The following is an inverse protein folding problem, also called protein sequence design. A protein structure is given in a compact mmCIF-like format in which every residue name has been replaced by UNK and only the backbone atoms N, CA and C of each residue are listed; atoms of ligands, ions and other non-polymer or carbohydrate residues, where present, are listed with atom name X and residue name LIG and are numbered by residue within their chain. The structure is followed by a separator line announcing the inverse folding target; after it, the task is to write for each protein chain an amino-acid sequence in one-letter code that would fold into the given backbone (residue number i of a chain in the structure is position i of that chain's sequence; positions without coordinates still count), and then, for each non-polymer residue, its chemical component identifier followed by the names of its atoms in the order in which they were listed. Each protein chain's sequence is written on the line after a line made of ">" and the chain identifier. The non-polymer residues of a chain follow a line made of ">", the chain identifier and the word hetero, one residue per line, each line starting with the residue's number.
data_IF_385224369175
#
_entry.id   IF_385224369175
#
_cell.length_a   1.000
_cell.length_b   1.000
_cell.length_c   1.000
_cell.angle_alpha   90.00
_cell.angle_beta   90.00
_cell.angle_gamma   90.00
#
_symmetry.space_group_name_H-M   'P 1'
#
loop_
_entity.id
_entity.type
_entity.pdbx_description
1 polymer ?
#
# COMPACT_ATOMS: atom_id res chain seq x y z
N UNK A 1 -8.27 -38.57 -13.74
CA UNK A 1 -7.35 -37.08 -14.07
C UNK A 1 -7.58 -36.50 -12.80
N UNK A 2 -6.88 -36.56 -11.66
CA UNK A 2 -6.88 -35.42 -10.70
C UNK A 2 -6.60 -34.13 -10.83
N UNK A 3 -7.53 -32.96 -11.01
CA UNK A 3 -6.82 -31.80 -11.35
C UNK A 3 -5.96 -31.29 -10.11
N UNK A 4 -4.74 -31.17 -10.10
CA UNK A 4 -3.82 -30.62 -8.80
C UNK A 4 -4.57 -29.17 -9.17
N UNK A 5 -5.39 -28.45 -7.71
CA UNK A 5 -5.57 -27.00 -7.46
C UNK A 5 -4.18 -26.76 -6.81
N UNK A 6 -3.87 -25.57 -7.74
CA UNK A 6 -2.70 -24.66 -7.04
C UNK A 6 -3.06 -24.59 -5.71
N UNK A 7 -3.08 -24.55 -4.63
CA UNK A 7 -3.24 -24.16 -3.07
C UNK A 7 -2.04 -23.24 -2.95
N UNK A 8 -2.87 -22.32 -3.23
CA UNK A 8 -1.61 -20.67 -2.89
C UNK A 8 -1.41 -20.39 -1.28
N UNK A 9 -0.16 -21.27 -1.32
CA UNK A 9 0.40 -21.13 -0.13
C UNK A 9 1.02 -19.30 0.14
N UNK A 10 0.70 -18.93 1.69
CA UNK A 10 1.10 -17.55 1.43
C UNK A 10 3.16 -17.75 1.55
N UNK A 11 3.52 -17.15 0.84
CA UNK A 11 4.62 -16.72 0.47
C UNK A 11 5.03 -16.09 1.89
N UNK A 12 6.12 -16.57 2.87
CA UNK A 12 6.50 -15.99 4.49
C UNK A 12 7.62 -14.80 3.61
N UNK A 13 7.20 -13.64 3.86
CA UNK A 13 7.80 -12.49 2.89
C UNK A 13 8.15 -11.01 4.21
N UNK A 14 8.94 -11.81 4.92
CA UNK A 14 9.35 -10.90 6.35
C UNK A 14 9.66 -9.49 6.05
N UNK A 15 9.93 -8.84 4.59
CA UNK A 15 10.53 -7.71 4.45
C UNK A 15 8.93 -6.86 3.58
N UNK A 16 8.25 -7.53 3.31
CA UNK A 16 7.22 -7.03 2.30
C UNK A 16 6.95 -5.92 2.87
N UNK A 17 6.84 -4.96 1.69
CA UNK A 17 5.67 -3.75 2.05
C UNK A 17 4.65 -3.64 1.19
N UNK A 18 3.51 -3.23 1.74
CA UNK A 18 2.15 -3.13 0.85
C UNK A 18 2.01 -1.53 1.44
N UNK A 19 2.23 -0.66 0.21
CA UNK A 19 2.03 0.74 0.03
C UNK A 19 0.85 1.42 -0.85
N UNK A 20 -0.16 2.29 -0.02
CA UNK A 20 -1.14 2.92 -0.08
C UNK A 20 -0.66 4.66 -1.01
N UNK A 21 -0.58 4.61 -1.97
CA UNK A 21 -0.11 5.88 -2.47
C UNK A 21 -1.02 6.91 -3.29
N UNK A 22 -0.74 8.21 -2.60
CA UNK A 22 -1.31 9.43 -2.98
C UNK A 22 -0.34 9.88 -3.72
N UNK A 23 -0.87 10.17 -5.12
CA UNK A 23 -0.07 10.67 -6.30
C UNK A 23 -0.76 11.79 -6.87
N UNK A 24 -1.79 12.53 -6.28
CA UNK A 24 -2.13 13.39 -6.56
C UNK A 24 -3.68 13.59 -5.91
N UNK A 25 -4.13 14.74 -5.35
CA UNK A 25 -5.62 14.94 -4.98
C UNK A 25 -6.17 15.61 -6.35
N UNK A 26 -7.57 15.24 -6.57
CA UNK A 26 -8.37 16.40 -7.36
C UNK A 26 -8.46 16.31 -8.52
N UNK A 27 -8.25 15.61 -9.57
CA UNK A 27 -8.31 15.56 -11.01
C UNK A 27 -9.31 14.74 -11.90
N UNK A 28 -10.23 13.58 -10.83
CA UNK A 28 -11.09 12.71 -11.39
C UNK A 28 -12.29 13.72 -11.48
N UNK A 29 -13.06 12.84 -12.52
CA UNK A 29 -14.61 13.38 -12.11
C UNK A 29 -15.37 13.67 -10.57
N UNK A 30 -16.04 14.71 -10.52
CA UNK A 30 -16.41 14.98 -9.12
C UNK A 30 -15.48 15.60 -7.98
N UNK A 31 -14.02 15.93 -8.18
CA UNK A 31 -13.27 16.10 -7.03
C UNK A 31 -12.57 14.60 -6.75
N UNK A 32 -12.65 13.53 -7.26
CA UNK A 32 -12.18 12.05 -7.42
C UNK A 32 -11.03 11.99 -7.07
N UNK A 33 -10.65 11.47 -6.69
CA UNK A 33 -8.53 11.14 -6.19
C UNK A 33 -8.16 10.44 -7.71
N UNK A 34 -7.34 11.08 -8.19
CA UNK A 34 -6.75 10.04 -9.34
C UNK A 34 -5.93 9.46 -9.09
N UNK A 35 -5.11 8.92 -7.83
CA UNK A 35 -4.39 8.03 -7.28
C UNK A 35 -5.04 7.13 -5.93
N UNK A 36 -5.22 5.83 -6.46
CA UNK A 36 -6.10 4.67 -5.87
C UNK A 36 -4.94 3.56 -5.83
N UNK A 37 -3.74 3.83 -6.35
CA UNK A 37 -2.67 2.88 -6.29
C UNK A 37 -1.94 2.18 -5.00
N UNK A 38 -2.78 0.76 -4.82
CA UNK A 38 -2.03 -0.10 -4.16
C UNK A 38 -0.96 -0.96 -5.00
N UNK A 39 0.46 -1.12 -4.20
CA UNK A 39 1.42 -1.20 -4.86
C UNK A 39 2.13 -1.83 -3.62
N UNK A 40 2.47 -3.57 -4.12
CA UNK A 40 3.00 -3.99 -3.17
C UNK A 40 5.08 -4.75 -3.79
N UNK A 41 5.42 -4.24 -2.47
CA UNK A 41 7.27 -4.56 -2.74
C UNK A 41 7.56 -5.97 -2.08
N UNK A 42 8.13 -6.75 -2.67
CA UNK A 42 8.76 -7.73 -1.90
C UNK A 42 10.21 -7.36 -0.93
N UNK A 43 10.43 -6.22 -0.91
CA UNK A 43 11.55 -5.51 0.04
C UNK A 43 11.03 -4.07 0.00
N UNK A 44 12.66 -3.42 0.26
CA UNK A 44 12.61 -2.20 0.78
C UNK A 44 11.16 -1.00 -0.49
N UNK A 45 11.02 -0.24 0.15
CA UNK A 45 10.28 0.78 -0.72
C UNK A 45 11.63 1.74 -1.41
N UNK A 46 11.85 2.26 -0.27
CA UNK A 46 13.34 2.85 -0.73
C UNK A 46 14.60 3.04 -0.35
N UNK A 47 15.69 3.34 -1.28
CA UNK A 47 16.72 3.03 -1.62
C UNK A 47 17.65 3.00 -0.58
N UNK A 48 17.42 4.04 0.25
CA UNK A 48 17.97 5.09 1.02
C UNK A 48 18.77 5.98 0.92
N UNK A 49 18.49 6.55 -0.21
CA UNK A 49 19.39 7.80 -1.19
C UNK A 49 18.48 8.59 -1.45
N UNK A 50 18.30 8.93 -0.38
CA UNK A 50 17.34 10.26 -0.24
C UNK A 50 15.82 9.30 -0.16
N UNK A 51 14.77 10.34 -1.62
CA UNK A 51 13.80 9.73 -1.60
C UNK A 51 13.78 8.96 -2.82
N UNK A 52 14.46 8.06 -3.17
CA UNK A 52 15.03 7.17 -4.57
C UNK A 52 13.99 6.03 -4.49
N UNK A 53 13.25 5.46 -5.34
CA UNK A 53 12.20 3.53 -4.84
C UNK A 53 12.87 2.98 -5.95
N UNK A 54 13.33 1.59 -4.93
CA UNK A 54 12.78 0.29 -5.57
C UNK A 54 11.55 0.18 -6.59
N UNK A 55 11.95 -0.66 -7.43
CA UNK A 55 10.73 -0.89 -8.61
C UNK A 55 10.51 -1.90 -7.50
N UNK A 56 8.74 -1.67 -7.95
CA UNK A 56 7.78 -1.95 -7.05
C UNK A 56 7.78 -3.54 -7.85
N UNK A 57 6.87 -4.66 -7.21
CA UNK A 57 6.79 -6.08 -7.74
C UNK A 57 5.52 -6.44 -8.52
N UNK A 58 4.40 -5.49 -7.82
CA UNK A 58 2.88 -5.80 -8.44
C UNK A 58 2.08 -3.96 -7.99
N UNK A 59 1.29 -3.99 -8.54
CA UNK A 59 0.63 -3.22 -8.74
C UNK A 59 -0.88 -2.74 -9.32
N UNK A 60 -1.79 -2.46 -8.22
CA UNK A 60 -3.44 -2.27 -8.79
C UNK A 60 -3.93 -0.99 -8.06
N UNK A 61 -4.94 -0.96 -9.03
CA UNK A 61 -6.17 0.18 -8.52
C UNK A 61 -7.46 -0.46 -7.32
N UNK A 62 -7.01 0.41 -6.73
CA UNK A 62 -8.17 -0.23 -5.55
C UNK A 62 -9.46 0.52 -5.82
N UNK A 63 -10.68 0.12 -5.66
CA UNK A 63 -12.03 0.19 -6.30
C UNK A 63 -12.53 1.82 -5.55
N UNK A 64 -13.00 2.25 -6.89
CA UNK A 64 -13.85 4.12 -6.36
C UNK A 64 -14.94 3.57 -5.28
N UNK A 65 -14.56 4.03 -4.22
CA UNK A 65 -16.62 3.77 -3.33
C UNK A 65 -17.48 5.20 -3.24
N UNK A 66 -16.17 6.40 -3.92
CA UNK A 66 -16.99 7.83 -3.65
C UNK A 66 -16.43 8.49 -3.27
N UNK A 67 -15.50 8.37 -1.97
CA UNK A 67 -14.84 9.04 -1.05
C UNK A 67 -13.07 8.63 -1.21
N UNK A 68 -12.40 9.60 -0.77
CA UNK A 68 -10.83 9.77 -1.52
C UNK A 68 -10.61 8.48 -0.63
N UNK A 69 -10.01 7.51 -1.26
CA UNK A 69 -9.08 6.27 -0.80
C UNK A 69 -8.78 6.65 0.66
N UNK A 70 -8.25 4.94 0.82
CA UNK A 70 -8.10 4.85 3.16
C UNK A 70 -8.66 5.62 3.57
N UNK A 71 -10.03 6.06 3.49
CA UNK A 71 -11.19 6.55 4.25
C UNK A 71 -12.70 5.76 3.79
N UNK A 72 -12.27 4.51 3.18
CA UNK A 72 -13.53 3.78 3.10
C UNK A 72 -13.90 3.45 3.56
N UNK A 73 -15.40 2.94 3.89
CA UNK A 73 -16.28 2.45 5.14
C UNK A 73 -16.13 1.23 4.86
N UNK A 74 -15.49 0.16 5.87
CA UNK A 74 -14.80 -0.84 5.72
C UNK A 74 -13.47 -1.15 5.06
N UNK A 75 -12.59 -0.27 4.85
CA UNK A 75 -11.78 -0.35 4.49
C UNK A 75 -11.30 -0.58 3.05
N UNK A 76 -10.01 -0.36 2.71
CA UNK A 76 -9.88 -0.40 1.16
C UNK A 76 -9.40 -2.11 0.66
N UNK A 77 -9.67 -2.65 -0.19
CA UNK A 77 -9.95 -3.74 -0.76
C UNK A 77 -9.55 -4.04 -1.85
N UNK A 78 -8.56 -5.06 -2.24
CA UNK A 78 -7.63 -5.29 -3.49
C UNK A 78 -7.33 -6.81 -3.49
N UNK A 79 -7.16 -6.92 -5.19
CA UNK A 79 -6.77 -8.41 -5.75
C UNK A 79 -5.52 -8.16 -6.18
N UNK A 80 -4.12 -8.23 -6.28
CA UNK A 80 -3.17 -8.68 -6.65
C UNK A 80 -3.04 -9.35 -7.76
N UNK A 81 -1.94 -9.35 -9.02
CA UNK A 81 -2.34 -10.14 -10.22
C UNK A 81 -2.10 -11.37 -10.29
N UNK A 82 -0.91 -11.19 -8.76
CA UNK A 82 -0.77 -12.78 -8.31
C UNK A 82 -2.15 -13.85 -7.95
N UNK A 83 -3.15 -13.27 -7.33
CA UNK A 83 -4.34 -13.85 -6.55
C UNK A 83 -4.28 -13.14 -5.30
N UNK A 84 -3.40 -12.53 -4.33
CA UNK A 84 -3.03 -12.25 -2.87
C UNK A 84 -4.18 -11.16 -2.93
N UNK A 85 -5.22 -11.00 -1.74
CA UNK A 85 -5.64 -10.11 -1.11
C UNK A 85 -5.61 -9.71 -0.04
N UNK A 86 -6.34 -8.07 -0.02
CA UNK A 86 -5.46 -7.13 0.74
C UNK A 86 -6.28 -6.37 1.21
N UNK A 87 -6.43 -6.25 2.61
CA UNK A 87 -7.56 -5.43 3.45
C UNK A 87 -7.24 -4.40 4.12
N UNK A 88 -7.43 -2.94 3.74
CA UNK A 88 -6.02 -2.13 4.77
C UNK A 88 -7.06 -1.25 5.11
N UNK A 89 -7.32 -1.01 6.49
CA UNK A 89 -7.78 0.00 7.49
C UNK A 89 -6.78 1.20 7.77
N UNK A 90 -7.59 2.23 7.43
CA UNK A 90 -6.56 3.60 7.86
C UNK A 90 -7.41 4.39 8.79
N UNK A 91 -6.68 5.01 9.91
CA UNK A 91 -7.12 6.02 11.02
C UNK A 91 -6.65 7.28 10.12
N UNK A 92 -7.06 8.27 9.41
CA UNK A 92 -6.67 9.24 8.77
C UNK A 92 -6.54 10.34 9.81
N UNK A 93 -6.44 10.63 10.99
CA UNK A 93 -6.42 11.64 11.68
C UNK A 93 -4.77 11.37 12.60
N UNK A 94 -4.44 10.21 12.33
CA UNK A 94 -3.00 10.12 13.20
C UNK A 94 -2.12 10.53 12.33
N UNK A 95 -0.98 11.09 13.09
CA UNK A 95 0.35 12.06 12.21
C UNK A 95 1.12 11.40 12.76
N UNK A 96 2.28 11.59 11.39
CA UNK A 96 3.21 11.02 10.94
C UNK A 96 3.71 11.52 12.73
N UNK A 97 5.26 10.48 12.69
CA UNK A 97 5.12 9.27 12.19
C UNK A 97 4.57 7.66 12.31
N UNK A 98 3.41 8.10 13.33
CA UNK A 98 2.96 7.31 14.36
C UNK A 98 2.03 5.78 13.41
N UNK A 99 1.77 4.66 14.09
CA UNK A 99 0.75 3.86 13.40
C UNK A 99 -0.66 4.52 12.92
N UNK A 100 -0.75 4.60 11.44
CA UNK A 100 -1.77 5.04 11.40
C UNK A 100 -2.66 4.43 10.85
N UNK A 101 -2.70 2.27 10.76
CA UNK A 101 -3.76 1.46 10.66
C UNK A 101 -2.88 -0.16 10.49
N UNK A 102 -3.87 -0.71 9.86
CA UNK A 102 -3.23 -2.14 9.69
C UNK A 102 -3.89 -2.60 7.76
N UNK A 103 -2.91 -3.42 7.69
CA UNK A 103 -3.58 -4.24 6.23
C UNK A 103 -3.08 -5.83 6.44
N UNK A 104 -4.02 -6.45 6.12
CA UNK A 104 -4.22 -7.82 6.20
C UNK A 104 -3.90 -8.25 5.19
N UNK A 105 -3.50 -9.46 5.11
CA UNK A 105 -3.23 -10.50 3.99
C UNK A 105 -4.25 -12.09 3.70
N UNK A 106 -5.25 -12.14 3.16
CA UNK A 106 -6.53 -12.71 3.44
C UNK A 106 -5.88 -14.19 3.78
N UNK A 107 -4.36 -14.89 3.49
CA UNK A 107 -3.70 -16.25 3.82
C UNK A 107 -3.19 -15.90 5.44
N UNK A 108 -2.74 -14.45 6.06
CA UNK A 108 -1.92 -14.70 7.13
C UNK A 108 -2.99 -13.77 8.02
N UNK A 109 -3.77 -13.98 7.78
CA UNK A 109 -5.15 -12.73 8.92
C UNK A 109 -4.82 -12.48 10.04
N UNK A 110 -3.68 -13.38 10.86
CA UNK A 110 -3.19 -13.56 12.05
C UNK A 110 -1.63 -12.78 12.41
N UNK A 111 -1.24 -12.15 11.02
CA UNK A 111 -0.18 -11.20 11.01
C UNK A 111 -0.03 -9.91 10.08
N UNK A 112 -0.82 -8.92 10.72
CA UNK A 112 -1.08 -7.95 9.78
C UNK A 112 0.27 -7.15 9.90
N UNK A 113 0.06 -5.97 8.89
CA UNK A 113 1.02 -5.23 8.81
C UNK A 113 0.50 -4.24 9.56
N UNK A 114 1.56 -3.24 9.90
CA UNK A 114 1.09 -2.23 10.86
C UNK A 114 1.77 -0.69 9.71
N UNK A 115 0.52 -0.37 9.30
CA UNK A 115 0.49 1.15 8.70
C UNK A 115 1.31 2.42 9.22
N UNK A 116 2.30 2.69 8.30
CA UNK A 116 2.77 4.43 8.50
C UNK A 116 2.16 5.29 7.83
N UNK A 117 1.80 6.65 8.13
CA UNK A 117 1.76 7.70 6.95
C UNK A 117 2.99 8.56 6.66
N UNK A 118 3.22 8.48 5.57
CA UNK A 118 4.68 9.78 5.12
C UNK A 118 3.87 10.91 4.35
N UNK A 119 4.08 12.19 4.79
CA UNK A 119 3.83 13.07 4.07
C UNK A 119 4.57 14.37 3.90
N UNK A 120 5.04 13.78 2.65
CA UNK A 120 6.81 14.04 2.01
C UNK A 120 6.49 14.60 0.81
N UNK A 121 7.29 15.89 0.11
CA UNK A 121 7.44 15.84 -1.35
C UNK A 121 8.19 14.84 -2.23
N UNK A 122 7.65 14.53 -2.93
CA UNK A 122 8.02 13.33 -3.45
C UNK A 122 8.12 11.81 -2.78
N UNK A 123 7.31 11.84 -2.08
CA UNK A 123 7.47 10.53 -1.22
C UNK A 123 7.76 8.89 -2.09
N UNK A 124 7.18 8.81 -3.25
CA UNK A 124 7.09 7.58 -3.90
C UNK A 124 7.34 8.02 -5.77
N UNK A 125 8.08 7.67 -6.37
CA UNK A 125 7.34 7.81 -7.97
C UNK A 125 6.95 6.23 -8.27
N UNK A 126 5.59 6.49 -9.23
CA UNK A 126 5.52 5.33 -9.71
C UNK A 126 5.75 5.32 -11.14
N UNK A 127 5.33 3.75 -11.78
CA UNK A 127 6.38 2.86 -12.81
C UNK A 127 6.47 4.50 -14.19
N UNK A 128 5.48 5.04 -14.02
CA UNK A 128 5.04 6.18 -15.49
C UNK A 128 5.83 7.65 -15.22
N UNK A 129 6.66 7.45 -13.87
CA UNK A 129 7.59 8.68 -13.88
C UNK A 129 6.57 10.14 -12.56
N UNK A 130 5.14 9.49 -12.76
CA UNK A 130 4.39 10.81 -11.35
C UNK A 130 4.65 10.51 -10.00
N UNK A 131 5.21 11.52 -9.92
CA UNK A 131 5.56 11.43 -8.00
C UNK A 131 3.87 11.70 -7.38
N UNK A 132 4.16 11.16 -5.99
CA UNK A 132 3.51 11.05 -4.65
C UNK A 132 3.57 11.88 -3.99
N UNK A 133 2.74 12.66 -3.60
CA UNK A 133 2.74 13.32 -2.21
C UNK A 133 2.28 12.81 -1.07
N UNK A 134 1.66 11.79 -0.48
CA UNK A 134 1.84 11.10 0.38
C UNK A 134 1.69 9.98 0.23
N UNK A 135 2.22 8.45 1.17
CA UNK A 135 1.82 7.56 0.80
C UNK A 135 1.77 6.34 2.39
N UNK A 136 0.76 5.73 2.36
CA UNK A 136 0.49 5.02 3.99
C UNK A 136 1.45 3.57 3.71
N UNK A 137 2.46 3.04 4.67
CA UNK A 137 3.79 2.10 3.97
C UNK A 137 3.08 0.95 5.29
N UNK A 138 2.96 -0.08 4.78
CA UNK A 138 2.26 -0.97 5.98
C UNK A 138 3.52 -2.17 6.01
N UNK A 139 4.10 -2.64 6.63
CA UNK A 139 5.37 -3.64 6.75
C UNK A 139 5.27 -4.58 8.60
N UNK A 140 5.91 -5.92 8.51
CA UNK A 140 6.09 -6.44 9.59
C UNK A 140 7.30 -5.59 10.43
N UNK A 141 7.93 -4.55 10.08
CA UNK A 141 9.10 -3.89 10.84
C UNK A 141 8.25 -2.93 12.56
N UNK A 142 6.96 -2.58 12.24
CA UNK A 142 6.88 -2.13 13.83
C UNK A 142 6.95 -0.99 14.09
N UNK A 143 7.71 -0.02 12.79
CA UNK A 143 8.38 1.23 13.39
C UNK A 143 8.25 1.84 11.94
N UNK A 144 8.01 3.13 11.88
CA UNK A 144 8.29 4.09 10.68
C UNK A 144 9.62 4.10 9.92
N UNK A 145 9.56 4.11 8.63
CA UNK A 145 10.91 4.54 7.92
C UNK A 145 11.31 5.88 8.38
N UNK A 146 12.71 6.18 8.84
CA UNK A 146 12.64 7.55 9.23
C UNK A 146 13.84 7.66 7.65
N UNK A 147 13.74 8.81 7.39
CA UNK A 147 14.53 9.21 6.17
C UNK A 147 16.14 9.76 7.03
N UNK A 148 17.09 9.08 6.00
CA UNK A 148 18.50 8.76 6.60
C UNK A 148 18.40 10.80 6.94
#
# INVERSE_FOLDING_TARGET
>A
LLACLPGSVAQNSPYENLVLADCGIGYGANGGSTSREMIYFSGDVWTGNGLETYKHSMMVNVPWSGDYPWGQAGGAHATMPNGDRWSVYIDRSIKDPNAAGDAWHSLENHKPLKCYSYHWDKVLQLADGKWCSSAYVCNHRGKPYVKP
#
